data_IF_127283915560
#
_entry.id   IF_127283915560
#
_cell.length_a   1.000
_cell.length_b   1.000
_cell.length_c   1.000
_cell.angle_alpha   90.00
_cell.angle_beta   90.00
_cell.angle_gamma   90.00
#
_symmetry.space_group_name_H-M   'P 1'
#
loop_
_entity.id
_entity.type
_entity.pdbx_description
1 polymer ?
#
# COMPACT_ATOMS: atom_id res chain seq x y z
N UNK A 1 25.44 -6.48 -10.06
CA UNK A 1 24.83 -5.51 -9.68
C UNK A 1 23.35 -5.54 -9.07
N UNK A 2 22.96 -4.99 -8.67
CA UNK A 2 22.17 -4.60 -7.66
C UNK A 2 20.86 -5.24 -8.23
N UNK A 3 20.19 -6.17 -7.30
CA UNK A 3 19.07 -6.63 -7.90
C UNK A 3 17.97 -5.66 -7.36
N UNK A 4 16.65 -6.02 -8.63
CA UNK A 4 15.38 -4.82 -8.19
C UNK A 4 14.52 -5.83 -7.33
N UNK A 5 14.09 -4.88 -6.80
CA UNK A 5 12.79 -5.31 -5.77
C UNK A 5 11.59 -4.48 -5.80
N UNK A 6 10.88 -4.47 -5.60
CA UNK A 6 8.87 -4.27 -5.63
C UNK A 6 8.60 -3.80 -4.00
N UNK A 7 8.79 -2.43 -3.91
CA UNK A 7 7.92 -2.00 -2.64
C UNK A 7 6.86 -1.82 -2.40
N UNK A 8 5.70 -1.84 -2.00
CA UNK A 8 4.53 -1.46 -1.84
C UNK A 8 4.48 -0.10 -0.96
N UNK A 9 4.23 0.79 -1.62
CA UNK A 9 4.44 2.18 -0.99
C UNK A 9 2.74 3.07 -0.40
N UNK A 10 2.68 3.31 0.70
CA UNK A 10 1.62 3.86 0.58
C UNK A 10 1.14 5.41 1.62
N UNK A 11 2.24 5.82 1.68
CA UNK A 11 2.82 7.03 2.34
C UNK A 11 2.71 6.77 3.85
N UNK A 12 2.42 5.56 4.78
CA UNK A 12 2.51 5.33 5.84
C UNK A 12 3.96 4.97 6.94
N UNK A 13 4.15 5.57 7.73
CA UNK A 13 5.39 4.99 8.21
C UNK A 13 6.08 3.72 8.26
N UNK A 14 5.44 2.56 8.38
CA UNK A 14 5.60 0.96 8.31
C UNK A 14 6.17 1.19 6.38
N UNK A 15 5.34 1.57 5.56
CA UNK A 15 5.91 1.05 4.26
C UNK A 15 7.16 1.78 3.79
N UNK A 16 7.51 3.42 4.41
CA UNK A 16 8.32 4.35 4.28
C UNK A 16 9.37 3.28 4.71
N UNK A 17 9.72 2.98 6.23
CA UNK A 17 10.86 2.20 7.10
C UNK A 17 11.38 0.98 6.03
N UNK A 18 10.21 0.50 5.48
CA UNK A 18 10.33 -1.27 4.41
C UNK A 18 11.01 -0.72 3.23
N UNK A 19 10.56 0.49 2.48
CA UNK A 19 11.23 1.01 1.47
C UNK A 19 12.63 0.64 1.50
N UNK A 20 13.09 2.03 3.12
CA UNK A 20 14.47 2.42 2.67
C UNK A 20 15.16 0.81 3.59
N UNK A 21 14.60 0.25 4.64
CA UNK A 21 15.27 -1.05 4.59
C UNK A 21 15.27 -2.09 3.21
N UNK A 22 14.96 -1.91 2.23
CA UNK A 22 15.25 -2.45 0.88
C UNK A 22 16.17 -1.86 0.49
N UNK A 23 16.41 -0.63 0.24
CA UNK A 23 17.35 0.52 -0.58
C UNK A 23 18.75 0.14 0.47
N UNK A 24 19.04 0.54 1.77
CA UNK A 24 20.16 -0.06 2.34
C UNK A 24 20.35 -1.17 1.81
N UNK A 25 19.48 -2.46 2.22
CA UNK A 25 20.31 -3.74 1.58
C UNK A 25 20.72 -3.82 0.45
N UNK A 26 20.42 -2.78 -0.81
CA UNK A 26 21.42 -2.37 -1.78
C UNK A 26 20.34 -3.14 -3.13
N UNK A 27 19.06 -3.28 -2.41
CA UNK A 27 18.06 -3.18 -3.78
C UNK A 27 18.22 -2.06 -4.27
N UNK A 28 17.78 -1.96 -5.91
CA UNK A 28 17.29 -0.96 -7.03
C UNK A 28 15.56 -0.85 -6.44
N UNK A 29 15.08 0.14 -5.93
CA UNK A 29 13.56 0.04 -5.32
C UNK A 29 13.18 0.78 -6.29
N UNK A 30 11.85 0.25 -6.90
CA UNK A 30 10.84 0.46 -7.64
C UNK A 30 9.05 0.02 -6.46
N UNK A 31 8.98 1.26 -6.68
CA UNK A 31 7.58 1.76 -5.37
C UNK A 31 6.50 1.47 -6.41
N UNK A 32 5.38 0.92 -5.55
CA UNK A 32 3.90 1.05 -6.24
C UNK A 32 3.32 1.60 -4.89
N UNK A 33 1.87 2.27 -5.67
CA UNK A 33 1.60 3.13 -4.56
C UNK A 33 -0.04 2.60 -5.26
N UNK A 34 -1.02 2.55 -4.81
CA UNK A 34 -2.34 2.32 -5.41
C UNK A 34 -3.45 3.22 -4.87
N UNK A 35 -4.11 4.28 -6.38
CA UNK A 35 -5.26 5.42 -5.94
C UNK A 35 -6.31 4.53 -6.16
N UNK A 36 -7.26 4.20 -5.14
CA UNK A 36 -8.31 3.26 -4.92
C UNK A 36 -9.79 4.68 -4.49
N UNK A 37 -9.29 5.48 -3.96
CA UNK A 37 -10.61 6.11 -3.44
C UNK A 37 -10.12 7.34 -3.27
N UNK A 38 -10.98 9.15 -3.11
CA UNK A 38 -10.80 10.14 -3.09
C UNK A 38 -10.21 10.42 -1.68
N UNK A 39 -10.43 9.36 -0.41
CA UNK A 39 -9.43 9.70 1.02
C UNK A 39 -8.45 9.22 1.15
N UNK A 40 -7.55 8.84 -0.19
CA UNK A 40 -6.71 8.30 0.08
C UNK A 40 -5.56 9.63 -0.79
N UNK A 41 -5.97 10.49 -1.27
CA UNK A 41 -5.20 11.60 -1.81
C UNK A 41 -3.99 11.99 -1.25
N UNK A 42 -3.99 12.11 0.35
CA UNK A 42 -2.96 12.98 1.19
C UNK A 42 -1.53 11.54 1.41
N UNK A 43 -2.66 10.42 1.54
CA UNK A 43 -1.76 9.37 1.98
C UNK A 43 -0.20 9.27 0.26
N UNK A 44 -1.27 9.44 -0.61
CA UNK A 44 -0.64 9.55 -1.61
C UNK A 44 0.30 10.36 -2.17
N UNK A 45 0.65 11.50 -1.46
CA UNK A 45 1.07 12.58 -1.64
C UNK A 45 2.40 12.50 -0.96
N UNK A 46 1.82 11.49 0.35
CA UNK A 46 3.17 10.89 0.87
C UNK A 46 4.25 10.24 0.81
N UNK A 47 3.39 9.23 0.31
CA UNK A 47 4.07 8.25 -0.29
C UNK A 47 4.97 8.94 -1.74
N UNK A 48 4.55 9.84 -2.51
CA UNK A 48 5.61 10.70 -3.63
C UNK A 48 6.76 11.46 -2.54
N UNK A 49 6.47 11.84 -1.66
CA UNK A 49 7.75 12.53 -0.62
C UNK A 49 8.44 11.70 -0.48
N UNK A 50 8.38 10.51 0.39
CA UNK A 50 9.02 9.43 0.71
C UNK A 50 9.61 9.18 -0.78
N UNK A 51 9.39 8.75 -2.00
CA UNK A 51 9.77 8.25 -2.91
C UNK A 51 11.01 8.96 -3.25
N UNK A 52 10.70 10.62 -2.97
CA UNK A 52 11.51 11.36 -3.54
C UNK A 52 12.47 11.48 -2.85
N UNK A 53 12.78 11.92 -1.48
CA UNK A 53 13.38 11.49 -0.05
C UNK A 53 14.45 10.46 -0.17
N UNK A 54 14.23 9.38 -0.27
CA UNK A 54 14.81 7.92 -0.55
C UNK A 54 15.61 8.00 -1.97
N UNK A 55 15.53 8.72 -3.14
CA UNK A 55 15.56 8.46 -4.09
C UNK A 55 15.83 7.15 -4.71
N UNK A 56 14.34 6.65 -4.96
CA UNK A 56 13.84 5.37 -5.35
C UNK A 56 14.22 5.77 -6.69
N UNK A 57 14.12 4.48 -7.19
CA UNK A 57 14.50 4.35 -8.73
C UNK A 57 12.96 4.52 -9.68
N UNK A 58 12.16 4.59 -9.10
CA UNK A 58 10.92 4.44 -10.10
C UNK A 58 10.10 4.67 -8.71
N UNK A 59 8.64 5.24 -9.31
CA UNK A 59 7.66 4.98 -8.30
C UNK A 59 6.21 5.36 -9.54
N UNK A 60 5.65 4.28 -9.38
CA UNK A 60 4.46 3.88 -10.02
C UNK A 60 3.33 4.51 -9.16
N UNK A 61 2.08 4.82 -9.88
CA UNK A 61 0.92 4.95 -9.02
C UNK A 61 0.28 4.03 -10.20
N UNK A 62 -1.09 3.53 -9.44
CA UNK A 62 -2.03 2.52 -10.04
C UNK A 62 -3.01 3.31 -9.56
N UNK A 63 -4.45 3.31 -10.17
CA UNK A 63 -5.49 3.42 -10.31
C UNK A 63 -6.52 2.69 -10.47
N UNK A 64 -7.34 1.66 -9.12
CA UNK A 64 -7.69 0.60 -8.89
C UNK A 64 -9.27 0.93 -8.70
N UNK A 65 -10.57 0.63 -9.22
CA UNK A 65 -11.91 0.87 -8.85
C UNK A 65 -12.34 0.01 -7.93
N UNK A 66 -11.58 -0.71 -6.58
CA UNK A 66 -12.23 -1.62 -5.39
C UNK A 66 -13.84 -0.93 -5.63
N UNK A 67 -14.31 -0.11 -5.79
CA UNK A 67 -15.40 0.36 -5.06
C UNK A 67 -16.73 0.18 -5.79
N UNK A 68 -16.22 -0.76 -7.44
CA UNK A 68 -16.64 -1.56 -8.22
C UNK A 68 -17.56 -2.95 -7.80
N UNK A 69 -17.06 -3.19 -6.31
CA UNK A 69 -17.54 -4.13 -5.64
C UNK A 69 -18.51 -3.95 -4.30
N UNK A 70 -18.67 -2.40 -4.30
CA UNK A 70 -19.14 -2.32 -2.65
C UNK A 70 -18.59 -2.41 -1.77
N UNK A 71 -19.14 -2.71 -0.50
CA UNK A 71 -18.83 -3.50 0.62
C UNK A 71 -17.45 -2.49 1.54
N UNK A 72 -17.20 -1.23 1.39
CA UNK A 72 -16.02 -0.91 1.95
C UNK A 72 -16.66 0.40 2.16
N UNK A 73 -16.36 1.10 3.54
CA UNK A 73 -16.01 2.44 3.59
C UNK A 73 -15.90 2.95 2.86
N UNK A 74 -14.41 3.06 2.56
CA UNK A 74 -13.37 3.56 1.80
C UNK A 74 -13.68 3.78 -0.09
N UNK A 75 -14.66 3.03 -0.56
CA UNK A 75 -14.34 2.79 -2.13
C UNK A 75 -16.01 3.10 -2.10
N UNK A 76 -16.84 3.10 -1.02
CA UNK A 76 -18.36 3.35 -1.35
C UNK A 76 -18.63 4.67 -0.42
N UNK A 77 -20.18 5.39 -0.71
CA UNK A 77 -20.26 6.85 -0.60
C UNK A 77 -20.62 6.73 1.00
N UNK A 78 -20.12 5.73 2.12
CA UNK A 78 -20.61 5.65 3.43
C UNK A 78 -19.56 6.29 4.17
N UNK A 79 -19.87 6.95 5.31
CA UNK A 79 -18.77 8.11 5.93
C UNK A 79 -17.93 6.83 6.71
N UNK A 80 -16.47 7.53 6.99
CA UNK A 80 -15.94 6.38 7.41
C UNK A 80 -16.47 6.89 9.77
N UNK A 81 -16.53 5.76 10.44
CA UNK A 81 -16.89 6.59 11.83
C UNK A 81 -15.50 6.90 12.29
N UNK A 82 -16.20 8.39 12.85
CA UNK A 82 -14.94 9.12 13.83
C UNK A 82 -14.74 8.36 15.64
N UNK A 83 -15.84 8.25 15.95
CA UNK A 83 -15.66 7.89 17.26
C UNK A 83 -15.83 6.48 17.25
N UNK A 84 -15.54 5.08 16.80
CA UNK A 84 -15.40 4.17 17.24
C UNK A 84 -14.43 3.82 18.41
N UNK A 85 -14.86 3.57 19.10
CA UNK A 85 -14.03 3.10 19.98
C UNK A 85 -13.30 1.86 20.03
N UNK A 86 -12.02 2.08 20.75
CA UNK A 86 -11.23 1.40 20.33
C UNK A 86 -11.01 -0.32 20.73
N UNK A 87 -11.34 -0.37 21.92
CA UNK A 87 -12.19 -1.95 21.59
C UNK A 87 -12.89 -2.59 20.94
N UNK A 88 -13.90 -1.49 19.86
CA UNK A 88 -14.21 -2.21 18.69
C UNK A 88 -13.47 -2.15 17.71
N UNK A 89 -12.55 -1.45 17.85
CA UNK A 89 -11.15 -1.71 16.59
C UNK A 89 -10.66 -3.40 16.25
N UNK A 90 -11.17 -4.16 17.75
CA UNK A 90 -9.60 -5.36 17.65
C UNK A 90 -10.74 -6.43 17.25
N UNK A 91 -12.14 -6.11 17.76
CA UNK A 91 -13.23 -6.99 18.07
C UNK A 91 -13.81 -7.58 16.56
N UNK A 92 -13.49 -6.92 15.68
CA UNK A 92 -14.58 -7.22 14.37
C UNK A 92 -13.99 -6.55 13.08
N UNK A 93 -13.99 -6.80 11.69
CA UNK A 93 -13.74 -6.18 10.50
C UNK A 93 -14.38 -5.07 10.47
N UNK A 94 -12.90 -4.24 10.32
CA UNK A 94 -13.41 -2.41 10.73
C UNK A 94 -14.15 -2.04 9.37
N UNK A 95 -14.95 -0.96 9.87
CA UNK A 95 -15.62 -0.59 8.23
C UNK A 95 -15.26 0.62 7.06
N UNK A 96 -13.43 0.20 7.42
CA UNK A 96 -12.75 1.25 6.29
C UNK A 96 -12.27 -0.70 5.44
N UNK A 97 -12.00 -1.51 5.52
CA UNK A 97 -11.87 -2.69 5.44
C UNK A 97 -11.85 -2.62 3.68
N UNK A 98 -11.22 -3.04 3.11
CA UNK A 98 -11.48 -3.52 1.57
C UNK A 98 -11.15 -4.78 1.43
N UNK A 99 -11.98 -5.64 0.78
CA UNK A 99 -11.91 -6.93 1.19
C UNK A 99 -10.50 -7.54 0.00
N UNK A 100 -9.90 -8.26 0.67
CA UNK A 100 -8.88 -8.36 -0.58
C UNK A 100 -7.89 -7.64 -0.31
N UNK A 101 -7.58 -7.04 -0.13
CA UNK A 101 -7.27 -5.23 -0.64
C UNK A 101 -5.39 -5.92 -0.39
N UNK A 102 -4.69 -6.54 0.13
CA UNK A 102 -3.18 -6.75 0.30
C UNK A 102 -3.16 -8.09 -0.50
N UNK A 103 -3.80 -8.69 -0.84
CA UNK A 103 -3.88 -9.95 -1.97
C UNK A 103 -4.06 -9.32 -3.35
N UNK A 104 -5.32 -8.71 -3.61
CA UNK A 104 -5.02 -7.67 -4.50
C UNK A 104 -3.64 -6.65 -5.25
N UNK A 105 -3.50 -6.28 -4.11
CA UNK A 105 -2.23 -5.05 -3.86
C UNK A 105 -0.66 -6.22 -4.28
N UNK A 106 -0.68 -7.50 -3.83
CA UNK A 106 0.30 -8.16 -4.13
C UNK A 106 0.35 -8.71 -5.35
N UNK A 107 -0.56 -9.22 -5.46
CA UNK A 107 -0.91 -9.17 -7.23
C UNK A 107 -0.27 -8.95 -8.70
N UNK A 108 -1.01 -7.44 -8.46
CA UNK A 108 -0.26 -6.21 -8.79
C UNK A 108 1.03 -6.34 -8.95
N UNK A 109 1.59 -6.40 -7.35
CA UNK A 109 2.81 -5.78 -7.28
C UNK A 109 4.02 -7.08 -7.99
N UNK A 110 3.00 -8.70 -8.09
CA UNK A 110 4.02 -9.36 -8.72
C UNK A 110 4.12 -9.65 -10.34
N UNK A 111 2.96 -9.14 -11.02
CA UNK A 111 2.78 -8.62 -12.18
C UNK A 111 4.18 -7.25 -12.82
N UNK A 112 4.26 -6.68 -11.73
CA UNK A 112 5.01 -5.49 -11.97
C UNK A 112 6.57 -6.42 -11.75
N UNK A 113 6.74 -6.59 -10.52
CA UNK A 113 7.88 -7.53 -10.34
C UNK A 113 8.53 -8.45 -11.68
N UNK A 114 7.71 -8.85 -12.38
CA UNK A 114 7.90 -9.77 -13.32
C UNK A 114 8.74 -8.98 -14.56
N UNK A 115 7.79 -7.81 -14.83
CA UNK A 115 8.16 -6.78 -15.69
C UNK A 115 9.86 -6.17 -15.87
N UNK A 116 10.11 -6.13 -14.38
CA UNK A 116 11.53 -5.89 -14.00
C UNK A 116 12.36 -6.67 -13.77
N UNK A 117 12.28 -7.97 -13.80
CA UNK A 117 13.31 -9.17 -13.57
C UNK A 117 13.48 -9.07 -11.91
N UNK A 118 12.30 -8.68 -10.69
CA UNK A 118 12.41 -8.60 -9.67
C UNK A 118 12.00 -9.97 -8.93
N UNK A 119 12.86 -10.54 -7.97
CA UNK A 119 12.52 -12.05 -7.34
C UNK A 119 11.80 -11.38 -5.95
N UNK A 120 12.07 -10.21 -5.79
CA UNK A 120 11.95 -9.33 -3.93
C UNK A 120 10.38 -8.50 -3.58
N UNK A 121 9.70 -8.84 -3.38
CA UNK A 121 8.85 -8.15 -3.33
C UNK A 121 8.64 -7.45 -1.69
N UNK A 122 8.49 -6.21 -1.19
CA UNK A 122 8.17 -6.08 0.43
C UNK A 122 7.42 -4.90 0.79
N UNK A 123 6.77 -6.00 2.01
CA UNK A 123 5.89 -5.19 2.55
C UNK A 123 5.46 -4.83 3.62
N UNK A 124 4.73 -3.47 4.10
CA UNK A 124 5.20 -3.24 5.46
C UNK A 124 3.55 -3.48 5.68
N UNK A 125 3.00 -4.56 6.78
CA UNK A 125 2.21 -5.14 7.56
C UNK A 125 2.48 -4.66 9.14
N UNK A 126 1.06 -5.06 9.71
CA UNK A 126 0.58 -4.74 11.28
C UNK A 126 0.16 -6.12 11.63
N UNK A 127 0.05 -6.39 12.90
CA UNK A 127 -0.99 -7.34 13.63
C UNK A 127 -2.47 -7.23 13.55
N UNK A 128 -2.93 -5.97 13.05
CA UNK A 128 -4.42 -5.63 13.32
C UNK A 128 -4.77 -5.29 11.59
N UNK A 129 -3.88 -6.31 10.89
CA UNK A 129 -4.20 -5.71 9.07
C UNK A 129 -4.99 -6.89 8.64
N UNK A 130 -6.29 -6.38 8.41
CA UNK A 130 -7.51 -6.91 8.23
C UNK A 130 -7.60 -6.77 6.59
N UNK A 131 -6.44 -6.46 5.25
CA UNK A 131 -6.40 -6.42 4.38
C UNK A 131 -6.21 -7.71 3.74
N UNK A 132 -6.02 -8.80 4.45
CA UNK A 132 -5.32 -10.14 3.94
C UNK A 132 -4.23 -9.99 3.76
#
# INVERSE_FOLDING_TARGET
MSPNAVVLLSGGMDSATTAAIARDQGFVVHALSFRYGQRHAVELDAARQVAQALGLTRHVVLDIDLGAFGGSALTDAIAVPKDRPLQAMGEGVPTTYVPARNTIFLAFALAFAETIASTDIFIGANAIDYSG
#
